data_IF_726922839012
#
_entry.id   IF_726922839012
#
_cell.length_a   1.000
_cell.length_b   1.000
_cell.length_c   1.000
_cell.angle_alpha   90.00
_cell.angle_beta   90.00
_cell.angle_gamma   90.00
#
_symmetry.space_group_name_H-M   'P 1'
#
loop_
_entity.id
_entity.type
_entity.pdbx_description
1 polymer ?
#
# COMPACT_ATOMS: atom_id res chain seq x y z
N UNK A 1 3.91 3.82 -25.15
CA UNK A 1 5.22 3.05 -24.36
C UNK A 1 5.74 2.38 -25.21
N UNK A 2 7.02 1.92 -25.31
CA UNK A 2 7.89 0.88 -25.79
C UNK A 2 7.21 -0.50 -25.19
N UNK A 3 6.42 -1.97 -25.31
CA UNK A 3 7.00 -2.82 -24.74
C UNK A 3 8.32 -3.51 -25.04
N UNK A 4 9.23 -2.88 -25.68
CA UNK A 4 9.98 -3.51 -25.59
C UNK A 4 11.13 -3.58 -24.07
N UNK A 5 10.90 -2.47 -23.44
CA UNK A 5 10.88 -2.40 -22.06
C UNK A 5 10.45 -3.62 -20.65
N UNK A 6 8.80 -4.12 -21.12
CA UNK A 6 8.70 -5.22 -20.36
C UNK A 6 8.79 -6.50 -21.26
N UNK A 7 9.40 -6.53 -22.42
CA UNK A 7 9.80 -7.94 -22.61
C UNK A 7 11.54 -8.03 -22.33
N UNK A 8 12.28 -7.24 -22.08
CA UNK A 8 13.08 -7.06 -21.16
C UNK A 8 13.31 -7.82 -19.81
N UNK A 9 11.94 -6.76 -18.90
CA UNK A 9 11.59 -7.37 -17.75
C UNK A 9 11.31 -9.00 -17.82
N UNK A 10 10.44 -9.41 -18.39
CA UNK A 10 10.16 -10.78 -18.70
C UNK A 10 11.11 -11.41 -18.73
N UNK A 11 12.23 -11.64 -19.33
CA UNK A 11 13.57 -12.32 -20.29
C UNK A 11 14.29 -12.20 -18.70
N UNK A 12 14.57 -10.77 -18.19
CA UNK A 12 15.41 -11.01 -17.11
C UNK A 12 14.80 -11.87 -16.08
N UNK A 13 13.09 -11.78 -15.45
CA UNK A 13 12.55 -12.11 -14.30
C UNK A 13 12.61 -13.81 -15.17
N UNK A 14 12.20 -14.22 -15.39
CA UNK A 14 12.46 -15.65 -16.32
C UNK A 14 13.46 -16.59 -16.23
N UNK A 15 14.45 -15.74 -16.60
CA UNK A 15 15.99 -15.83 -15.91
C UNK A 15 16.41 -16.34 -14.68
N UNK A 16 15.47 -15.50 -13.57
CA UNK A 16 15.79 -15.80 -12.09
C UNK A 16 14.95 -16.50 -11.69
N UNK A 17 14.09 -17.16 -12.20
CA UNK A 17 13.27 -17.96 -12.33
C UNK A 17 11.66 -17.93 -11.73
N UNK A 18 11.27 -16.52 -12.58
CA UNK A 18 9.65 -16.00 -11.83
C UNK A 18 9.11 -16.76 -13.53
N UNK A 19 7.75 -16.69 -13.14
CA UNK A 19 6.66 -17.60 -14.24
C UNK A 19 5.57 -16.76 -14.46
N UNK A 20 5.45 -16.90 -15.64
CA UNK A 20 4.35 -16.07 -16.26
C UNK A 20 3.42 -17.08 -17.30
N UNK A 21 2.44 -17.16 -17.63
CA UNK A 21 1.36 -18.17 -18.14
C UNK A 21 1.73 -17.91 -19.43
N UNK A 22 1.83 -19.02 -20.16
CA UNK A 22 2.54 -19.42 -21.82
C UNK A 22 1.27 -18.10 -22.69
N UNK A 23 0.05 -18.66 -22.05
CA UNK A 23 -1.21 -17.81 -22.64
C UNK A 23 -1.74 -15.99 -22.37
N UNK A 24 -0.58 -15.91 -21.49
CA UNK A 24 -0.64 -14.63 -20.60
C UNK A 24 0.24 -13.58 -21.76
N UNK A 25 0.20 -12.39 -22.06
CA UNK A 25 0.95 -11.50 -22.51
C UNK A 25 0.91 -10.32 -21.75
N UNK A 26 1.92 -9.08 -22.02
CA UNK A 26 2.13 -7.95 -21.58
C UNK A 26 1.65 -7.58 -22.77
N UNK A 27 0.33 -6.08 -22.50
CA UNK A 27 -0.23 -5.04 -23.50
C UNK A 27 -0.32 -3.80 -22.88
N UNK A 28 -0.39 -2.76 -24.10
CA UNK A 28 -0.80 -1.16 -23.75
C UNK A 28 -2.36 -0.71 -24.07
N UNK A 29 -2.72 -0.98 -22.78
CA UNK A 29 -4.15 -0.65 -22.96
C UNK A 29 -4.66 0.80 -23.12
N UNK A 30 -5.07 1.57 -23.98
CA UNK A 30 -5.53 2.66 -23.79
C UNK A 30 -5.97 3.63 -23.16
N UNK A 31 -6.60 2.88 -22.62
CA UNK A 31 -7.75 3.87 -20.94
C UNK A 31 -6.52 3.39 -19.91
N UNK A 32 -6.22 1.99 -19.71
CA UNK A 32 -5.39 1.60 -18.44
C UNK A 32 -3.89 1.47 -18.37
N UNK A 33 -3.59 1.77 -19.44
CA UNK A 33 -2.02 1.93 -19.59
C UNK A 33 -1.30 0.00 -19.21
N UNK A 34 -0.51 -0.06 -19.13
CA UNK A 34 0.69 -1.49 -19.39
C UNK A 34 -0.57 -2.35 -18.01
N UNK A 35 -0.50 -3.34 -19.04
CA UNK A 35 -1.30 -4.60 -18.04
C UNK A 35 -1.27 -6.20 -18.93
N UNK A 36 -1.90 -7.15 -18.14
CA UNK A 36 -1.82 -8.53 -18.73
C UNK A 36 -3.20 -8.78 -18.92
N UNK A 37 -3.30 -9.53 -20.47
CA UNK A 37 -4.05 -10.08 -21.04
C UNK A 37 -4.14 -11.59 -21.16
N UNK A 38 -5.43 -12.45 -21.29
CA UNK A 38 -4.89 -13.63 -22.28
C UNK A 38 -5.07 -13.10 -23.81
N UNK A 39 -3.96 -13.94 -24.21
CA UNK A 39 -3.52 -14.27 -25.57
C UNK A 39 -4.63 -14.13 -26.64
N UNK A 40 -5.09 -13.42 -27.80
CA UNK A 40 -6.06 -13.66 -29.04
C UNK A 40 -5.77 -14.97 -29.81
N UNK A 41 -7.01 -15.73 -30.04
CA UNK A 41 -6.64 -16.81 -30.26
C UNK A 41 -5.60 -16.43 -31.95
N UNK A 42 -5.50 -15.52 -32.40
CA UNK A 42 -4.90 -15.73 -33.90
C UNK A 42 -3.38 -15.61 -33.35
N UNK A 43 -2.97 -15.26 -32.12
CA UNK A 43 -1.45 -15.38 -31.85
C UNK A 43 -1.20 -16.96 -31.39
N UNK A 44 -2.00 -17.56 -30.79
CA UNK A 44 -2.10 -19.09 -29.84
C UNK A 44 -2.10 -20.26 -31.19
N UNK A 45 -2.31 -19.84 -32.51
CA UNK A 45 -2.44 -21.03 -33.66
C UNK A 45 -1.08 -21.57 -33.87
N UNK A 46 0.22 -20.44 -33.57
CA UNK A 46 1.70 -20.40 -34.00
C UNK A 46 2.31 -21.73 -32.51
N UNK A 47 1.75 -21.86 -31.37
CA UNK A 47 2.37 -22.52 -30.41
C UNK A 47 1.95 -23.52 -30.18
N UNK A 48 0.19 -23.98 -31.28
CA UNK A 48 -0.31 -25.34 -30.76
C UNK A 48 0.52 -26.50 -31.94
N UNK A 49 1.32 -26.04 -32.80
CA UNK A 49 1.77 -27.03 -33.83
C UNK A 49 2.60 -28.28 -32.70
N UNK A 50 2.86 -28.45 -31.82
CA UNK A 50 3.00 -29.78 -30.80
C UNK A 50 2.25 -30.35 -29.45
N UNK A 51 0.88 -30.23 -29.76
CA UNK A 51 -0.12 -30.54 -29.07
C UNK A 51 -1.44 -31.04 -29.63
N UNK A 52 -1.54 -32.54 -29.67
CA UNK A 52 -2.70 -32.98 -30.08
C UNK A 52 -4.19 -32.33 -29.24
N UNK A 53 -4.37 -31.12 -28.53
CA UNK A 53 -5.15 -30.62 -27.75
C UNK A 53 -5.64 -29.68 -28.83
N UNK A 54 -7.05 -29.63 -28.98
CA UNK A 54 -7.35 -27.94 -29.28
C UNK A 54 -6.93 -26.76 -27.85
N UNK A 55 -6.23 -25.90 -28.77
CA UNK A 55 -5.94 -24.45 -27.98
C UNK A 55 -6.95 -24.39 -27.13
N UNK A 56 -6.81 -24.06 -25.91
CA UNK A 56 -8.38 -23.74 -25.10
C UNK A 56 -8.63 -22.25 -25.51
N UNK A 57 -9.62 -22.02 -25.13
CA UNK A 57 -10.14 -20.42 -25.38
C UNK A 57 -10.04 -19.44 -24.26
N UNK A 58 -9.59 -19.95 -23.29
CA UNK A 58 -9.75 -19.16 -21.61
C UNK A 58 -8.62 -19.87 -21.37
N UNK A 59 -8.19 -18.98 -20.16
CA UNK A 59 -7.42 -19.63 -19.08
C UNK A 59 -7.93 -20.00 -17.71
N UNK A 60 -7.64 -21.15 -17.74
CA UNK A 60 -8.82 -21.93 -16.83
C UNK A 60 -8.83 -21.25 -15.27
N UNK A 61 -9.88 -21.91 -14.16
CA UNK A 61 -10.03 -21.48 -13.10
C UNK A 61 -8.74 -22.21 -12.37
N UNK A 62 -8.25 -21.41 -11.54
CA UNK A 62 -6.83 -21.96 -10.50
C UNK A 62 -5.53 -21.93 -11.02
N UNK A 63 -5.35 -21.28 -12.46
CA UNK A 63 -4.36 -21.10 -13.60
C UNK A 63 -3.22 -20.21 -12.95
N UNK A 64 -2.14 -20.38 -12.56
CA UNK A 64 -1.10 -19.54 -12.13
C UNK A 64 -1.01 -18.23 -13.32
N UNK A 65 -1.24 -17.29 -13.01
CA UNK A 65 -0.80 -16.05 -14.08
C UNK A 65 0.52 -15.93 -14.48
N UNK A 66 1.16 -15.43 -13.22
CA UNK A 66 2.40 -15.08 -12.72
C UNK A 66 2.90 -15.24 -11.31
N UNK A 67 4.38 -15.74 -11.45
CA UNK A 67 4.79 -15.96 -10.03
C UNK A 67 6.58 -15.41 -9.85
N UNK A 68 6.33 -14.77 -8.73
CA UNK A 68 8.07 -14.07 -8.83
C UNK A 68 8.50 -14.20 -7.77
N UNK A 69 9.67 -15.17 -7.95
CA UNK A 69 10.53 -15.46 -6.55
C UNK A 69 10.88 -14.29 -5.82
N UNK A 70 10.86 -14.46 -4.23
CA UNK A 70 10.77 -13.45 -3.31
C UNK A 70 12.65 -13.29 -2.95
N UNK A 71 13.42 -13.88 -4.13
CA UNK A 71 14.65 -13.22 -4.35
C UNK A 71 14.42 -11.89 -4.92
N UNK A 72 13.98 -12.05 -6.28
CA UNK A 72 13.99 -11.06 -7.02
C UNK A 72 12.61 -9.51 -6.41
N UNK A 73 11.83 -10.12 -5.24
CA UNK A 73 11.22 -8.65 -4.82
C UNK A 73 12.22 -7.60 -4.17
N UNK A 74 11.76 -6.26 -3.85
CA UNK A 74 12.60 -5.19 -3.92
C UNK A 74 11.92 -4.29 -2.78
N UNK A 75 12.86 -4.29 -1.14
CA UNK A 75 12.10 -3.57 -0.46
C UNK A 75 13.46 -3.13 0.70
N UNK A 76 13.06 -2.69 2.14
CA UNK A 76 14.07 -2.69 2.82
C UNK A 76 15.00 -3.32 3.00
N UNK A 77 14.54 -4.98 3.39
CA UNK A 77 15.41 -5.79 3.26
C UNK A 77 16.48 -6.28 2.31
N UNK A 78 16.49 -6.06 1.52
CA UNK A 78 17.50 -5.68 0.12
C UNK A 78 18.74 -4.75 0.57
N UNK A 79 18.25 -3.28 1.19
CA UNK A 79 18.85 -2.50 1.51
C UNK A 79 19.81 -3.16 3.07
N UNK A 80 19.01 -4.31 3.81
CA UNK A 80 19.73 -5.08 4.53
C UNK A 80 20.57 -5.68 4.48
N UNK A 81 20.80 -6.41 3.38
CA UNK A 81 21.54 -7.56 2.36
C UNK A 81 21.09 -8.52 3.27
N UNK A 82 19.54 -9.11 3.32
CA UNK A 82 19.11 -10.25 4.28
C UNK A 82 18.41 -11.49 2.71
N UNK A 83 19.09 -11.55 1.77
CA UNK A 83 18.79 -12.15 0.82
C UNK A 83 20.29 -12.78 0.18
N UNK A 84 20.67 -14.26 0.62
CA UNK A 84 21.77 -14.58 0.79
C UNK A 84 22.80 -14.85 -0.83
N UNK A 85 21.48 -14.61 -1.78
CA UNK A 85 21.85 -15.27 -2.61
C UNK A 85 22.11 -13.74 -4.02
N UNK A 86 22.18 -12.60 -3.41
CA UNK A 86 22.40 -11.13 -3.86
C UNK A 86 23.14 -10.53 -3.01
N UNK A 87 24.33 -11.34 -3.69
CA UNK A 87 25.59 -10.89 -2.94
C UNK A 87 25.86 -9.13 -3.34
N UNK A 88 25.40 -8.38 -2.61
CA UNK A 88 25.88 -6.79 -2.76
C UNK A 88 26.68 -6.19 -4.17
N UNK A 89 25.80 -5.83 -4.74
CA UNK A 89 25.34 -5.12 -6.01
C UNK A 89 25.13 -3.52 -5.41
N UNK A 90 24.81 -3.83 -4.04
CA UNK A 90 24.17 -2.48 -3.82
C UNK A 90 25.18 -1.75 -2.31
N UNK A 91 25.29 -0.60 -2.67
CA UNK A 91 26.11 0.17 -1.33
C UNK A 91 25.56 0.10 -0.42
N UNK A 92 26.32 -0.75 1.08
CA UNK A 92 25.53 -0.48 2.17
C UNK A 92 24.94 0.66 2.76
N UNK A 93 24.06 1.19 3.38
CA UNK A 93 23.40 2.03 3.30
C UNK A 93 24.42 2.57 4.65
N UNK A 94 24.50 3.87 4.89
CA UNK A 94 25.06 3.80 6.28
C UNK A 94 23.89 3.39 7.54
N UNK A 95 25.01 2.51 8.53
CA UNK A 95 24.38 2.28 9.63
C UNK A 95 23.23 2.86 10.59
N UNK A 96 23.87 4.48 10.59
CA UNK A 96 22.59 5.25 11.22
C UNK A 96 21.09 5.67 10.24
N UNK A 97 21.21 5.63 9.17
CA UNK A 97 20.04 5.56 7.93
C UNK A 97 19.19 4.20 8.47
N UNK A 98 20.03 2.93 8.71
CA UNK A 98 19.50 2.13 9.02
C UNK A 98 18.40 1.91 10.26
N UNK A 99 18.98 2.11 11.51
CA UNK A 99 18.63 2.44 12.80
C UNK A 99 17.57 3.49 13.05
N UNK A 100 17.79 4.60 11.90
CA UNK A 100 16.92 5.25 12.67
C UNK A 100 15.53 6.07 11.71
N UNK A 101 15.64 5.42 10.24
CA UNK A 101 14.26 5.58 9.46
C UNK A 101 13.58 4.60 9.46
N UNK A 102 12.17 4.34 9.17
CA UNK A 102 11.43 3.66 9.56
C UNK A 102 11.14 2.26 7.93
N UNK A 103 11.36 1.51 8.08
CA UNK A 103 11.66 0.27 6.97
C UNK A 103 11.02 0.66 5.59
N UNK A 104 10.21 1.72 5.16
CA UNK A 104 9.52 2.24 4.00
C UNK A 104 10.27 3.17 3.29
N UNK A 105 10.78 3.90 4.41
CA UNK A 105 11.33 4.80 4.38
C UNK A 105 12.85 4.37 3.58
N UNK A 106 13.61 3.34 4.35
CA UNK A 106 14.52 2.84 3.79
C UNK A 106 14.69 1.90 2.20
N UNK A 107 13.18 1.32 2.46
CA UNK A 107 12.84 1.03 0.68
C UNK A 107 12.38 2.22 -0.26
N UNK A 108 12.08 3.27 0.55
CA UNK A 108 12.09 4.47 -0.99
C UNK A 108 13.68 5.11 -1.39
N UNK A 109 14.27 5.37 -0.46
CA UNK A 109 15.51 5.24 -0.59
C UNK A 109 16.73 4.38 -1.59
N UNK A 110 16.40 2.94 -1.36
CA UNK A 110 16.78 1.63 -1.90
C UNK A 110 16.49 1.57 -3.18
N UNK A 111 15.08 2.21 -3.72
CA UNK A 111 14.40 2.06 -4.55
C UNK A 111 15.24 3.55 -5.99
N UNK A 112 15.36 4.84 -4.95
CA UNK A 112 15.76 5.57 -5.87
C UNK A 112 17.60 5.04 -5.95
N UNK A 113 17.94 4.68 -5.32
CA UNK A 113 19.53 4.08 -5.08
C UNK A 113 19.60 3.02 -7.08
N UNK A 114 18.59 2.35 -6.99
CA UNK A 114 18.40 1.41 -7.75
C UNK A 114 18.26 1.98 -9.46
N UNK A 115 17.69 3.16 -9.01
CA UNK A 115 17.31 3.77 -10.22
C UNK A 115 18.37 4.78 -10.58
N UNK A 116 19.45 5.39 -9.92
CA UNK A 116 20.61 5.97 -10.05
C UNK A 116 21.88 4.98 -11.02
N UNK A 117 21.51 3.88 -10.13
CA UNK A 117 22.89 2.55 -11.05
C UNK A 117 22.05 1.76 -11.98
N UNK A 118 20.86 1.80 -12.31
CA UNK A 118 19.71 1.07 -13.59
C UNK A 118 20.52 0.28 -13.98
N UNK A 119 21.51 0.82 -14.83
CA UNK A 119 22.66 0.00 -15.60
C UNK A 119 23.61 -0.99 -15.09
N UNK A 120 23.95 -1.01 -13.73
CA UNK A 120 24.32 -1.79 -13.21
C UNK A 120 23.86 -2.94 -11.72
N UNK A 121 22.50 -2.25 -11.66
CA UNK A 121 21.37 -2.81 -10.88
C UNK A 121 21.18 -3.85 -11.16
N UNK A 122 21.23 -5.42 -10.18
CA UNK A 122 20.38 -5.96 -10.54
C UNK A 122 19.04 -6.42 -10.90
N UNK A 123 18.35 -5.09 -10.42
CA UNK A 123 16.95 -5.14 -10.51
C UNK A 123 16.70 -3.79 -11.66
N UNK A 124 17.51 -3.35 -12.39
CA UNK A 124 17.62 -2.66 -13.77
C UNK A 124 16.73 -2.71 -14.60
N UNK A 125 16.01 -3.86 -15.30
CA UNK A 125 15.34 -4.19 -16.35
C UNK A 125 14.11 -4.04 -15.01
N UNK A 126 13.52 -4.13 -14.04
CA UNK A 126 12.36 -4.40 -13.53
C UNK A 126 12.36 -2.24 -13.29
N UNK A 127 13.13 -1.56 -12.47
CA UNK A 127 13.15 -0.25 -12.45
C UNK A 127 12.99 0.90 -13.77
N UNK A 128 13.41 -0.35 -14.97
CA UNK A 128 13.49 0.51 -16.38
C UNK A 128 11.73 0.21 -16.87
N UNK A 129 11.39 -0.79 -16.41
CA UNK A 129 9.94 -0.91 -16.47
C UNK A 129 9.10 0.08 -15.86
N UNK A 130 9.27 0.47 -14.65
CA UNK A 130 8.36 1.58 -14.00
C UNK A 130 7.98 2.76 -14.69
N UNK A 131 6.95 3.13 -14.43
CA UNK A 131 6.71 4.65 -14.54
C UNK A 131 8.50 5.50 -14.30
N UNK A 132 8.58 5.94 -15.60
CA UNK A 132 10.06 7.01 -14.92
C UNK A 132 9.42 7.90 -14.08
N UNK A 133 10.77 8.82 -13.54
CA UNK A 133 10.50 10.42 -12.88
C UNK A 133 9.98 11.30 -13.90
N UNK A 134 10.57 11.02 -15.23
CA UNK A 134 10.47 12.37 -16.20
C UNK A 134 9.02 12.11 -16.71
N UNK A 135 8.66 10.69 -16.52
CA UNK A 135 6.73 10.56 -17.00
C UNK A 135 5.99 10.89 -15.52
N UNK A 136 6.54 11.39 -14.54
CA UNK A 136 6.19 11.23 -13.31
C UNK A 136 4.04 12.17 -13.40
N UNK A 137 4.05 13.28 -14.38
CA UNK A 137 2.98 13.26 -14.71
C UNK A 137 1.75 12.45 -15.15
N UNK A 138 2.55 11.01 -15.77
CA UNK A 138 1.24 10.07 -15.96
C UNK A 138 1.31 9.06 -14.51
N UNK A 139 1.37 10.24 -13.01
CA UNK A 139 1.37 9.10 -12.22
C UNK A 139 -0.12 8.71 -11.67
N UNK A 140 -0.56 10.26 -11.94
CA UNK A 140 -1.90 10.66 -11.57
C UNK A 140 -2.51 10.59 -10.26
N UNK A 141 -1.48 10.53 -9.11
CA UNK A 141 -1.39 10.88 -7.97
C UNK A 141 -1.79 12.32 -7.52
N UNK A 142 -2.56 12.72 -6.70
CA UNK A 142 -2.75 14.11 -5.85
C UNK A 142 -0.87 14.91 -6.06
N UNK A 143 -0.33 13.77 -5.97
CA UNK A 143 1.40 14.79 -5.12
C UNK A 143 2.06 15.35 -6.91
N UNK A 144 1.23 15.16 -8.06
CA UNK A 144 1.80 15.43 -9.27
C UNK A 144 0.30 16.29 -10.33
N UNK A 145 -0.62 16.92 -9.31
CA UNK A 145 -1.74 17.42 -9.68
C UNK A 145 -0.89 19.25 -9.93
N UNK A 146 -1.48 19.79 -10.99
CA UNK A 146 -1.35 21.32 -11.42
C UNK A 146 -1.95 22.21 -10.33
N UNK A 147 -1.94 23.21 -10.27
CA UNK A 147 -3.05 24.13 -9.43
C UNK A 147 -4.02 23.80 -9.87
N UNK A 148 -4.44 24.40 -11.65
CA UNK A 148 -5.86 23.82 -12.13
C UNK A 148 -6.46 22.33 -11.57
N UNK A 149 -5.84 21.31 -10.85
CA UNK A 149 -6.39 19.88 -10.99
C UNK A 149 -6.67 19.79 -9.34
N UNK A 150 -5.88 21.01 -8.50
CA UNK A 150 -5.63 21.34 -7.01
C UNK A 150 -6.92 21.74 -7.03
N UNK A 151 -7.33 22.85 -7.43
CA UNK A 151 -8.89 23.50 -7.59
C UNK A 151 -9.83 22.98 -8.00
N UNK A 152 -9.78 21.37 -8.23
CA UNK A 152 -10.67 20.90 -8.24
C UNK A 152 -11.29 19.74 -6.84
N UNK A 153 -10.04 19.68 -6.24
CA UNK A 153 -9.94 19.22 -4.99
C UNK A 153 -10.12 19.70 -3.56
N UNK A 154 -10.40 21.20 -3.72
CA UNK A 154 -10.37 21.67 -2.44
C UNK A 154 -11.28 21.34 -1.79
N UNK A 155 -10.97 22.13 -0.63
CA UNK A 155 -13.15 21.22 0.99
C UNK A 155 -12.79 19.38 0.46
N UNK A 156 -11.65 18.92 -0.13
CA UNK A 156 -12.21 17.80 0.05
C UNK A 156 -11.54 16.86 1.12
N UNK A 157 -11.68 15.85 1.70
CA UNK A 157 -10.86 14.45 2.37
C UNK A 157 -9.55 14.23 1.36
N UNK A 158 -9.66 14.48 -0.01
CA UNK A 158 -8.14 13.83 -0.84
C UNK A 158 -7.44 15.21 -1.00
N UNK A 159 -7.80 16.53 -0.52
CA UNK A 159 -6.77 17.47 -0.17
C UNK A 159 -6.11 17.35 0.99
N UNK A 160 -6.93 17.09 2.11
CA UNK A 160 -6.02 16.77 3.30
C UNK A 160 -5.47 15.28 3.25
N UNK A 161 -5.70 14.95 2.86
CA UNK A 161 -4.83 13.36 2.82
C UNK A 161 -3.45 13.56 2.24
N UNK A 162 -3.78 14.37 0.95
CA UNK A 162 -2.62 15.01 -0.21
C UNK A 162 -1.44 15.47 0.49
N UNK A 163 -2.27 16.86 1.28
CA UNK A 163 -1.23 17.83 1.96
C UNK A 163 -0.60 17.26 3.13
N UNK A 164 -1.46 15.97 3.93
CA UNK A 164 -0.86 15.40 4.75
C UNK A 164 0.58 14.24 4.26
N UNK A 165 0.09 13.71 3.54
CA UNK A 165 1.15 13.21 2.65
C UNK A 165 2.48 13.67 2.47
N UNK A 166 1.94 14.44 1.71
CA UNK A 166 3.21 15.10 1.09
C UNK A 166 4.54 15.54 2.48
N UNK A 167 3.66 16.51 3.23
CA UNK A 167 4.41 16.78 4.62
C UNK A 167 4.94 15.87 5.06
N UNK A 168 4.37 14.59 5.13
CA UNK A 168 4.66 13.36 5.82
C UNK A 168 6.72 12.69 5.31
N UNK A 169 5.60 12.50 3.74
CA UNK A 169 7.28 12.00 3.01
C UNK A 169 8.64 13.29 2.65
N UNK A 170 7.94 14.42 2.63
CA UNK A 170 9.02 15.54 2.81
C UNK A 170 10.13 15.50 4.33
N UNK A 171 9.48 15.25 5.16
CA UNK A 171 9.87 15.18 6.45
C UNK A 171 10.97 13.55 6.21
N UNK A 172 10.45 12.76 5.97
CA UNK A 172 11.08 11.35 5.62
C UNK A 172 12.42 11.66 4.38
N UNK A 173 11.95 12.12 3.37
CA UNK A 173 13.23 12.68 2.62
C UNK A 173 14.24 13.73 3.49
N UNK A 174 14.02 14.23 4.04
CA UNK A 174 14.50 15.32 4.73
C UNK A 174 15.91 14.64 5.78
N UNK A 175 15.16 13.86 6.70
CA UNK A 175 16.10 13.01 7.41
C UNK A 175 17.12 12.47 6.55
N UNK A 176 16.53 11.37 5.70
CA UNK A 176 17.42 10.42 5.50
C UNK A 176 18.55 10.90 4.27
N UNK A 177 17.82 12.33 3.74
CA UNK A 177 19.28 12.74 2.74
C UNK A 177 19.85 13.48 3.50
N UNK A 178 19.84 14.51 5.00
CA UNK A 178 20.71 14.43 5.94
C UNK A 178 21.96 13.90 5.91
N UNK A 179 21.12 12.71 6.74
CA UNK A 179 22.62 11.12 6.84
C UNK A 179 23.57 10.87 5.45
N UNK A 180 22.83 10.71 4.64
CA UNK A 180 23.42 10.04 3.22
C UNK A 180 24.44 11.49 2.73
N UNK A 181 23.99 12.80 3.16
CA UNK A 181 24.87 13.79 2.71
C UNK A 181 26.35 13.85 4.15
N UNK A 182 25.85 13.66 5.39
CA UNK A 182 26.68 13.46 6.12
C UNK A 182 27.63 12.10 6.28
N UNK A 183 27.27 10.81 5.50
CA UNK A 183 27.79 9.76 5.56
C UNK A 183 29.03 9.69 4.72
N UNK A 184 30.46 9.24 4.94
CA UNK A 184 31.24 8.85 3.51
C UNK A 184 30.97 7.33 2.71
N UNK A 185 31.63 7.99 1.76
CA UNK A 185 31.03 6.78 0.30
C UNK A 185 30.01 6.66 -0.13
N UNK A 186 29.29 7.86 0.18
CA UNK A 186 28.22 8.21 -0.59
C UNK A 186 28.50 9.52 -1.64
N UNK A 187 29.50 10.29 -1.96
CA UNK A 187 29.73 11.39 -2.58
C UNK A 187 29.68 11.11 -3.69
N UNK A 188 29.31 10.16 -5.06
CA UNK A 188 29.22 9.22 -6.26
C UNK A 188 27.70 10.32 -6.54
N UNK A 189 26.70 10.15 -5.50
CA UNK A 189 25.08 10.72 -5.33
C UNK A 189 25.11 11.85 -4.86
N UNK A 190 26.19 12.93 -3.99
CA UNK A 190 26.17 13.85 -3.68
C UNK A 190 24.90 15.00 -4.65
N UNK A 191 23.68 15.56 -4.29
CA UNK A 191 22.82 16.36 -5.06
C UNK A 191 21.90 15.91 -6.06
N UNK A 192 22.31 14.17 -5.97
CA UNK A 192 21.34 13.32 -6.72
C UNK A 192 20.31 12.54 -5.69
N UNK A 193 19.81 12.96 -4.22
CA UNK A 193 18.88 12.38 -3.68
C UNK A 193 17.70 13.47 -3.77
N UNK A 194 17.48 13.80 -5.05
CA UNK A 194 16.05 14.84 -5.12
C UNK A 194 14.84 14.63 -4.20
N UNK A 195 14.08 15.41 -4.18
CA UNK A 195 12.82 15.15 -3.50
C UNK A 195 11.60 14.72 -4.66
N UNK A 196 12.21 15.08 -5.57
CA UNK A 196 11.01 14.50 -6.82
C UNK A 196 11.54 13.18 -6.99
N UNK A 197 13.19 12.27 -6.65
CA UNK A 197 13.00 11.33 -6.88
C UNK A 197 12.75 10.23 -5.92
N UNK A 198 12.84 11.07 -4.49
CA UNK A 198 12.01 10.21 -3.25
C UNK A 198 10.46 10.31 -3.71
N UNK A 199 10.01 11.37 -3.86
CA UNK A 199 8.54 11.19 -4.16
C UNK A 199 8.07 10.21 -4.89
N UNK A 200 8.90 10.19 -6.55
CA UNK A 200 8.96 9.13 -7.63
C UNK A 200 8.64 7.75 -6.84
N UNK A 201 9.78 7.33 -5.94
CA UNK A 201 9.75 6.20 -5.15
C UNK A 201 9.07 6.07 -4.42
N UNK A 202 8.53 6.92 -3.17
CA UNK A 202 7.12 6.49 -2.74
C UNK A 202 6.12 6.68 -3.22
N UNK A 203 5.88 7.33 -4.40
CA UNK A 203 4.53 7.12 -5.32
C UNK A 203 4.66 5.41 -6.25
N UNK A 204 5.76 4.80 -6.32
CA UNK A 204 6.03 3.56 -7.06
C UNK A 204 5.67 2.26 -6.01
N UNK A 205 6.24 2.90 -4.54
CA UNK A 205 5.64 2.05 -3.68
C UNK A 205 4.13 2.43 -2.86
N UNK A 206 3.71 3.42 -2.73
CA UNK A 206 2.51 3.58 -2.41
C UNK A 206 1.30 2.70 -3.79
N UNK A 207 1.62 2.73 -5.16
CA UNK A 207 0.78 2.11 -5.77
C UNK A 207 0.88 0.61 -7.13
N UNK A 208 2.02 0.32 -6.11
CA UNK A 208 2.86 -0.98 -6.52
C UNK A 208 3.25 -1.82 -5.45
N UNK A 209 2.90 -1.68 -4.52
CA UNK A 209 3.60 -2.75 -3.14
C UNK A 209 2.57 -3.57 -2.81
N UNK A 210 2.92 -4.94 -2.25
CA UNK A 210 2.46 -5.76 -1.13
C UNK A 210 2.55 -5.44 -0.16
N UNK A 211 2.08 -6.36 0.67
CA UNK A 211 2.31 -6.19 2.54
C UNK A 211 3.41 -7.47 2.40
N UNK A 212 4.35 -6.98 3.62
CA UNK A 212 5.22 -7.87 3.63
C UNK A 212 4.83 -9.47 4.71
N UNK A 213 3.68 -9.32 4.78
CA UNK A 213 3.22 -10.65 5.89
C UNK A 213 2.97 -12.04 4.52
N UNK A 214 3.08 -11.28 3.37
CA UNK A 214 2.80 -12.02 2.42
C UNK A 214 4.55 -12.59 1.93
N UNK A 215 5.57 -12.96 2.69
CA UNK A 215 6.93 -12.93 2.86
C UNK A 215 7.22 -14.01 4.36
N UNK A 216 6.93 -15.43 3.99
CA UNK A 216 6.98 -16.34 4.92
C UNK A 216 8.57 -15.98 5.32
N UNK A 217 8.73 -15.91 6.78
CA UNK A 217 9.95 -16.30 7.58
C UNK A 217 11.21 -17.02 7.37
N UNK A 218 10.36 -17.98 6.78
CA UNK A 218 11.76 -18.54 6.23
C UNK A 218 12.13 -18.99 5.39
N UNK A 219 12.10 -17.53 4.54
CA UNK A 219 12.94 -16.65 3.43
C UNK A 219 14.18 -16.10 3.81
N UNK A 220 13.88 -15.52 5.22
CA UNK A 220 15.06 -14.56 5.66
C UNK A 220 15.52 -15.85 6.40
N UNK A 221 17.06 -15.48 5.94
CA UNK A 221 17.96 -15.84 6.92
C UNK A 221 18.13 -14.89 8.38
N UNK A 222 16.98 -14.87 9.31
CA UNK A 222 17.15 -14.41 10.69
C UNK A 222 18.47 -14.39 11.70
N UNK A 223 18.19 -14.07 12.20
CA UNK A 223 18.23 -12.77 13.35
C UNK A 223 18.57 -11.54 13.05
N UNK A 224 17.51 -10.54 12.99
CA UNK A 224 17.96 -8.98 12.34
C UNK A 224 17.69 -8.06 13.45
N UNK A 225 18.11 -8.11 14.58
CA UNK A 225 17.92 -6.83 15.12
C UNK A 225 19.23 -5.82 14.55
N UNK A 226 18.53 -4.80 14.03
CA UNK A 226 19.38 -3.77 13.87
C UNK A 226 18.67 -2.79 14.22
N UNK A 227 18.99 -2.48 15.44
CA UNK A 227 18.90 -1.38 16.49
C UNK A 227 17.40 -2.04 17.35
N UNK A 228 16.21 -1.49 17.45
CA UNK A 228 15.38 -1.80 18.13
C UNK A 228 13.95 -2.07 17.34
N UNK A 229 14.52 -2.03 15.92
CA UNK A 229 12.93 -2.30 15.30
C UNK A 229 12.97 -3.89 15.19
N UNK A 230 11.62 -3.89 15.45
CA UNK A 230 10.90 -5.58 15.12
C UNK A 230 10.67 -5.53 14.23
N UNK A 231 10.52 -7.27 13.28
CA UNK A 231 10.15 -7.44 12.52
C UNK A 231 8.47 -7.65 12.12
N UNK A 232 8.11 -7.14 13.36
CA UNK A 232 6.36 -6.98 13.23
C UNK A 232 5.77 -6.22 12.83
N UNK A 233 6.62 -4.87 12.58
CA UNK A 233 6.39 -3.86 11.27
C UNK A 233 5.95 -4.17 9.69
N UNK A 234 4.58 -3.97 9.59
CA UNK A 234 4.25 -4.28 8.04
C UNK A 234 4.92 -3.44 7.67
N UNK A 235 5.56 -3.53 6.32
CA UNK A 235 6.37 -2.66 5.11
C UNK A 235 5.71 -3.21 3.74
N UNK A 236 6.23 -2.00 3.29
CA UNK A 236 5.61 -2.41 1.35
C UNK A 236 6.57 -3.25 0.70
N UNK A 237 6.55 -4.26 -0.33
CA UNK A 237 7.05 -4.90 -1.07
C UNK A 237 6.73 -5.13 -2.48
N UNK A 238 8.10 -4.49 -3.07
CA UNK A 238 7.69 -4.43 -5.18
C UNK A 238 7.62 -5.93 -5.58
N UNK A 239 7.48 -6.57 -6.36
CA UNK A 239 7.19 -8.02 -6.23
C UNK A 239 7.32 -7.76 -8.22
N UNK A 240 8.05 -7.83 -8.98
CA UNK A 240 8.73 -7.75 -10.77
C UNK A 240 7.50 -8.39 -11.32
N UNK A 241 6.44 -8.11 -12.13
CA UNK A 241 5.47 -9.01 -12.96
C UNK A 241 4.54 -9.02 -12.13
N UNK A 242 4.46 -9.38 -10.45
CA UNK A 242 3.04 -8.95 -9.87
C UNK A 242 2.25 -7.77 -9.82
N UNK A 243 2.92 -6.87 -9.69
CA UNK A 243 2.24 -5.70 -10.01
C UNK A 243 1.81 -5.14 -11.05
N UNK A 244 2.17 -5.84 -12.43
CA UNK A 244 1.39 -5.50 -14.07
C UNK A 244 -0.22 -5.38 -13.78
N UNK A 245 -0.87 -6.36 -13.08
CA UNK A 245 -2.50 -6.72 -13.21
C UNK A 245 -2.93 -5.05 -12.95
N UNK A 246 -3.63 -4.58 -13.47
CA UNK A 246 -4.65 -3.82 -13.07
C UNK A 246 -5.81 -3.61 -12.26
N UNK A 247 -6.30 -3.28 -11.10
CA UNK A 247 -7.37 -3.08 -10.18
C UNK A 247 -8.89 -3.28 -10.81
N UNK A 248 -9.22 -4.06 -10.28
CA UNK A 248 -10.84 -4.70 -10.65
C UNK A 248 -11.36 -5.02 -9.00
N UNK A 249 -12.34 -4.53 -8.39
CA UNK A 249 -13.25 -4.96 -7.45
C UNK A 249 -14.05 -6.39 -7.80
N UNK A 250 -14.59 -6.70 -8.77
CA UNK A 250 -14.74 -7.90 -9.28
C UNK A 250 -13.59 -8.90 -9.61
N UNK A 251 -12.57 -8.72 -10.04
CA UNK A 251 -11.36 -10.17 -10.00
C UNK A 251 -11.86 -10.59 -8.73
N UNK A 252 -11.28 -12.31 -8.80
CA UNK A 252 -11.08 -13.19 -7.99
C UNK A 252 -9.96 -13.44 -8.34
N UNK A 253 -8.93 -13.23 -7.21
CA UNK A 253 -7.44 -13.94 -7.54
C UNK A 253 -7.22 -14.45 -6.32
N UNK A 254 -6.24 -15.23 -5.72
CA UNK A 254 -5.47 -15.76 -5.03
C UNK A 254 -4.22 -15.35 -4.79
N UNK A 255 -3.80 -14.67 -3.92
CA UNK A 255 -1.76 -14.53 -3.82
C UNK A 255 -1.84 -15.74 -3.35
N UNK A 256 -0.94 -16.59 -3.75
CA UNK A 256 -0.50 -18.30 -3.13
C UNK A 256 0.89 -17.69 -2.74
N UNK A 257 1.76 -18.04 -1.89
CA UNK A 257 2.59 -18.15 -1.19
C UNK A 257 3.45 -19.75 -1.28
N UNK A 258 4.42 -19.70 -2.39
CA UNK A 258 5.22 -21.56 -2.40
C UNK A 258 6.05 -21.20 -1.04
N UNK A 259 6.39 -22.23 -0.13
CA UNK A 259 7.54 -22.27 0.35
C UNK A 259 8.21 -23.65 0.29
N UNK A 260 7.24 -24.72 -0.17
CA UNK A 260 7.61 -26.04 -0.51
C UNK A 260 8.36 -26.32 -1.63
N UNK A 261 8.52 -25.33 -2.44
CA UNK A 261 9.33 -25.79 -3.76
C UNK A 261 10.43 -24.13 -4.28
N UNK A 262 11.46 -24.87 -5.09
CA UNK A 262 12.22 -23.47 -5.28
C UNK A 262 11.81 -23.22 -6.43
N UNK A 263 11.95 -22.08 -7.12
CA UNK A 263 12.25 -21.36 -6.10
C UNK A 263 11.17 -21.15 -5.27
N UNK A 264 10.86 -20.78 -3.95
CA UNK A 264 10.29 -19.97 -3.27
C UNK A 264 9.70 -18.67 -4.02
N UNK A 265 8.16 -18.49 -3.83
CA UNK A 265 7.31 -17.26 -4.55
C UNK A 265 6.36 -16.78 -4.42
N UNK A 266 5.93 -15.63 -4.61
CA UNK A 266 4.32 -15.23 -4.77
C UNK A 266 4.01 -15.39 -5.84
N UNK A 267 2.50 -16.09 -5.80
CA UNK A 267 2.11 -16.06 -7.36
C UNK A 267 0.75 -15.61 -7.22
N UNK A 268 -0.04 -15.32 -8.56
CA UNK A 268 -1.55 -14.68 -8.45
C UNK A 268 -1.89 -15.18 -9.49
N UNK A 269 -3.00 -16.46 -8.64
CA UNK A 269 -3.65 -17.54 -9.31
C UNK A 269 -5.57 -17.14 -9.46
N UNK A 270 -5.84 -17.12 -10.50
CA UNK A 270 -7.12 -16.43 -10.74
C UNK A 270 -8.40 -17.46 -10.60
N UNK A 271 -9.40 -17.45 -9.60
CA UNK A 271 -10.81 -18.34 -9.28
C UNK A 271 -11.27 -18.67 -9.94
N UNK A 272 -11.48 -18.07 -11.26
CA UNK A 272 -13.12 -18.05 -12.11
C UNK A 272 -11.54 -18.19 -13.96
N UNK A 273 -12.60 -18.56 -14.76
CA UNK A 273 -12.15 -18.77 -16.44
C UNK A 273 -12.76 -17.14 -16.86
N UNK A 274 -10.84 -16.94 -17.67
CA UNK A 274 -10.78 -16.00 -18.13
C UNK A 274 -10.76 -15.74 -19.81
N UNK A 275 -11.66 -15.57 -20.71
CA UNK A 275 -11.41 -15.25 -22.25
C UNK A 275 -10.48 -15.12 -22.92
N UNK A 276 -10.61 -15.20 -24.21
CA UNK A 276 -9.19 -15.26 -24.89
C UNK A 276 -9.41 -13.36 -24.97
N UNK A 277 -8.36 -12.56 -25.01
CA UNK A 277 -8.20 -11.09 -25.10
C UNK A 277 -8.75 -10.35 -24.09
N UNK A 278 -8.89 -10.86 -22.82
CA UNK A 278 -9.92 -10.30 -21.84
C UNK A 278 -8.45 -10.09 -20.59
N UNK A 279 -8.67 -8.64 -20.44
CA UNK A 279 -7.79 -7.77 -19.32
C UNK A 279 -7.59 -8.87 -17.80
N UNK A 280 -6.36 -9.41 -17.64
CA UNK A 280 -6.34 -10.00 -16.73
C UNK A 280 -6.25 -9.27 -15.63
N UNK A 281 -7.02 -9.25 -13.96
CA UNK A 281 -7.16 -7.91 -12.64
C UNK A 281 -6.71 -8.69 -12.10
N UNK A 282 -6.30 -7.64 -10.92
CA UNK A 282 -5.92 -7.93 -9.30
C UNK A 282 -6.91 -7.30 -8.70
N UNK A 283 -7.42 -8.07 -7.60
CA UNK A 283 -7.97 -7.12 -6.52
C UNK A 283 -6.99 -6.51 -5.49
N UNK A 284 -7.20 -5.65 -5.32
CA UNK A 284 -6.09 -4.10 -4.24
C UNK A 284 -7.47 -4.03 -2.82
N UNK A 285 -7.75 -4.74 -2.78
CA UNK A 285 -9.13 -5.11 -1.77
C UNK A 285 -10.12 -3.55 -2.48
N UNK A 286 -10.91 -3.40 -0.92
CA UNK A 286 -12.33 -2.70 -1.35
C UNK A 286 -11.28 -1.35 -0.91
N UNK A 287 -11.83 -0.21 -1.59
CA UNK A 287 -10.81 0.95 -1.84
C UNK A 287 -12.16 2.27 -2.52
N UNK A 288 -12.34 3.49 -1.67
CA UNK A 288 -12.72 4.43 -2.22
C UNK A 288 -11.99 5.41 -2.91
N UNK A 289 -12.63 5.80 -4.18
CA UNK A 289 -12.52 6.98 -4.89
C UNK A 289 -10.79 7.84 -4.27
N UNK A 290 -10.78 8.15 -2.61
CA UNK A 290 -10.59 8.62 -2.29
C UNK A 290 -8.88 8.11 -2.21
N UNK A 291 -8.74 6.84 -1.57
CA UNK A 291 -7.67 5.84 -1.10
C UNK A 291 -7.35 5.54 -3.18
N UNK A 292 -8.18 5.33 -3.93
CA UNK A 292 -7.70 5.17 -4.84
C UNK A 292 -6.75 6.10 -6.13
N UNK A 293 -7.45 7.04 -6.28
CA UNK A 293 -6.44 8.31 -6.35
C UNK A 293 -5.68 8.91 -5.59
N UNK A 294 -5.56 8.64 -4.26
CA UNK A 294 -4.39 9.13 -3.53
C UNK A 294 -3.00 8.26 -3.76
N UNK A 295 -3.31 6.72 -3.18
CA UNK A 295 -2.52 5.53 -3.68
C UNK A 295 -1.90 5.23 -5.09
N UNK A 296 -3.42 5.50 -5.99
CA UNK A 296 -2.83 4.67 -7.45
C UNK A 296 -2.90 5.84 -8.41
N UNK A 297 -3.40 7.21 -8.32
CA UNK A 297 -3.67 7.43 -9.18
C UNK A 297 -5.23 7.51 -10.50
N UNK A 298 -6.01 7.21 -10.12
CA UNK A 298 -7.34 7.06 -10.74
C UNK A 298 -8.65 6.17 -9.77
N UNK A 299 -9.60 6.86 -10.25
CA UNK A 299 -11.05 6.95 -9.67
C UNK A 299 -12.00 5.09 -10.39
N UNK A 300 -13.14 4.60 -9.80
CA UNK A 300 -13.06 3.93 -10.68
C UNK A 300 -15.04 4.93 -10.65
N UNK A 301 -15.72 4.56 -12.11
CA UNK A 301 -16.94 5.32 -11.67
C UNK A 301 -17.88 4.35 -11.11
N UNK A 302 -19.17 5.22 -10.37
CA UNK A 302 -20.25 4.46 -9.61
C UNK A 302 -19.37 3.28 -8.76
N UNK A 303 -18.38 3.68 -7.95
CA UNK A 303 -17.38 2.93 -7.17
C UNK A 303 -18.47 2.98 -5.44
N UNK A 304 -18.78 1.32 -5.34
CA UNK A 304 -19.98 1.27 -4.31
C UNK A 304 -19.05 1.74 -2.92
N UNK A 305 -17.65 1.62 -3.04
CA UNK A 305 -16.74 1.85 -2.07
C UNK A 305 -16.77 3.73 -1.43
N UNK A 306 -17.28 3.97 -0.56
CA UNK A 306 -16.87 5.33 -0.65
C UNK A 306 -16.61 5.71 1.04
N UNK A 307 -15.31 6.19 1.23
CA UNK A 307 -15.10 6.96 2.69
C UNK A 307 -15.02 8.17 2.93
N UNK A 308 -15.13 8.79 3.85
CA UNK A 308 -14.60 10.54 4.19
C UNK A 308 -13.68 9.95 5.09
N UNK A 309 -12.79 10.61 4.70
CA UNK A 309 -11.96 10.74 5.43
C UNK A 309 -11.83 11.82 6.75
N UNK A 310 -11.33 11.97 8.29
CA UNK A 310 -11.61 13.66 9.13
C UNK A 310 -10.37 13.15 9.91
N UNK A 311 -10.33 14.58 10.69
CA UNK A 311 -9.08 14.95 11.31
C UNK A 311 -9.86 15.02 13.11
N UNK A 312 -10.36 14.15 13.68
CA UNK A 312 -11.45 14.30 14.57
C UNK A 312 -10.29 15.39 15.76
N UNK A 313 -9.26 15.12 15.66
CA UNK A 313 -7.96 15.69 17.06
C UNK A 313 -7.35 16.78 16.53
N UNK A 314 -7.15 18.08 17.46
CA UNK A 314 -5.79 18.96 17.05
C UNK A 314 -4.93 18.35 17.70
N UNK A 315 -3.52 18.50 17.18
CA UNK A 315 -2.07 18.49 17.38
C UNK A 315 -1.77 18.38 18.79
N UNK A 316 -2.50 19.57 19.80
CA UNK A 316 -2.60 18.91 21.06
C UNK A 316 -2.68 17.77 21.72
N UNK A 317 -4.24 17.93 21.30
CA UNK A 317 -4.74 16.50 21.50
C UNK A 317 -4.48 15.31 21.27
N UNK A 318 -3.50 15.10 19.93
CA UNK A 318 -2.86 13.88 19.74
C UNK A 318 -1.33 13.56 21.01
N UNK A 319 -0.87 14.38 21.96
CA UNK A 319 0.15 14.22 22.85
C UNK A 319 -1.02 13.64 24.11
N UNK A 320 -1.97 13.67 24.16
CA UNK A 320 -2.56 13.30 25.26
C UNK A 320 -3.08 11.87 25.10
N UNK A 321 -3.49 11.82 23.75
CA UNK A 321 -3.94 10.68 23.24
C UNK A 321 -3.25 9.61 23.39
N UNK A 322 -1.92 9.58 23.05
CA UNK A 322 -0.10 9.30 22.93
C UNK A 322 -0.10 8.54 24.39
N UNK A 323 -0.05 9.58 25.30
CA UNK A 323 0.08 9.15 26.81
C UNK A 323 -0.64 8.10 27.37
N UNK A 324 -2.22 8.48 26.95
CA UNK A 324 -3.12 7.20 27.35
C UNK A 324 -3.15 6.03 27.21
N UNK A 325 -2.76 6.24 25.74
CA UNK A 325 -2.85 4.84 24.78
C UNK A 325 -1.43 3.61 25.57
N UNK A 326 -0.36 4.47 25.66
CA UNK A 326 0.62 4.08 26.40
C UNK A 326 0.37 3.57 27.63
N UNK A 327 -0.62 3.85 28.42
CA UNK A 327 -0.94 3.87 29.87
C UNK A 327 -1.96 2.16 29.58
N UNK A 328 -2.55 2.18 28.50
CA UNK A 328 -3.53 0.92 28.41
C UNK A 328 -2.72 0.12 28.02
N UNK A 329 -0.96 0.00 27.51
CA UNK A 329 -0.82 -1.21 26.58
C UNK A 329 -1.40 -1.43 25.55
N UNK A 330 -1.22 -0.51 24.91
CA UNK A 330 -2.11 -0.74 23.40
C UNK A 330 -1.06 -0.48 22.77
N UNK A 331 0.08 -1.75 21.92
CA UNK A 331 0.87 -1.73 20.95
C UNK A 331 0.31 -1.54 19.28
N UNK A 332 -0.69 -0.97 19.49
CA UNK A 332 -1.55 0.03 17.99
C UNK A 332 -0.39 0.62 17.52
N UNK A 333 0.31 0.01 16.56
CA UNK A 333 1.72 0.74 15.44
C UNK A 333 1.28 2.32 15.06
N UNK A 334 -0.09 2.92 15.26
CA UNK A 334 -1.56 4.07 14.66
C UNK A 334 -1.57 4.61 15.63
N UNK A 335 -0.33 4.84 17.13
CA UNK A 335 -0.25 6.09 17.86
C UNK A 335 -0.26 7.77 17.24
N UNK A 336 0.39 7.43 15.64
CA UNK A 336 0.50 8.71 15.15
C UNK A 336 -0.32 8.97 13.89
N UNK A 337 -1.50 8.42 14.13
CA UNK A 337 -2.24 8.22 13.12
C UNK A 337 -3.00 9.64 13.49
N UNK A 338 -3.64 10.74 12.61
CA UNK A 338 -4.27 11.73 12.89
C UNK A 338 -5.36 11.89 11.85
N UNK A 339 -5.35 11.06 10.99
CA UNK A 339 -6.19 10.78 10.11
C UNK A 339 -7.07 9.70 9.89
N UNK A 340 -8.37 9.68 9.90
CA UNK A 340 -9.00 8.38 10.14
C UNK A 340 -10.23 8.04 8.89
N UNK A 341 -10.49 7.38 8.37
CA UNK A 341 -12.02 6.99 7.84
C UNK A 341 -13.13 6.52 8.28
N UNK A 342 -13.94 6.69 7.24
CA UNK A 342 -15.17 6.00 7.73
C UNK A 342 -16.05 5.35 6.66
N UNK A 343 -15.90 4.28 6.33
CA UNK A 343 -16.35 3.54 4.84
C UNK A 343 -17.76 3.34 4.87
N UNK A 344 -18.48 3.32 3.39
CA UNK A 344 -19.71 3.02 3.45
C UNK A 344 -19.81 1.42 3.67
N UNK A 345 -18.60 0.75 3.66
CA UNK A 345 -18.86 -0.94 3.57
C UNK A 345 -18.34 -1.10 4.87
N UNK A 346 -18.46 -2.41 5.73
CA UNK A 346 -18.01 -2.32 7.03
C UNK A 346 -16.13 -3.46 6.79
N UNK A 347 -15.47 -2.73 7.52
CA UNK A 347 -14.42 -3.24 7.67
C UNK A 347 -14.34 -5.08 7.66
N UNK A 348 -13.53 -5.58 7.41
CA UNK A 348 -13.07 -6.34 7.13
C UNK A 348 -13.28 -7.57 9.02
N UNK A 349 -13.50 -8.11 9.80
CA UNK A 349 -13.58 -8.75 11.30
C UNK A 349 -13.47 -9.84 11.23
N UNK A 350 -13.65 -10.55 12.58
CA UNK A 350 -13.45 -11.42 12.85
C UNK A 350 -14.77 -11.91 13.05
N UNK A 351 -15.32 -13.51 12.51
CA UNK A 351 -16.85 -13.63 12.56
C UNK A 351 -17.47 -13.57 13.82
N UNK A 352 -16.55 -13.39 15.25
CA UNK A 352 -17.14 -13.31 16.79
C UNK A 352 -17.06 -11.59 16.72
N UNK A 353 -17.27 -11.22 15.67
CA UNK A 353 -17.14 -9.48 16.21
C UNK A 353 -18.68 -9.04 16.71
N UNK A 354 -18.41 -8.78 18.15
CA UNK A 354 -19.98 -8.42 18.52
C UNK A 354 -20.27 -6.94 18.66
N UNK A 355 -19.39 -6.13 17.86
CA UNK A 355 -19.45 -4.87 17.88
C UNK A 355 -20.98 -4.13 17.29
N UNK A 356 -21.55 -2.80 17.50
CA UNK A 356 -22.25 -2.55 16.68
C UNK A 356 -22.06 -1.93 15.52
N UNK A 357 -22.74 -2.57 14.47
CA UNK A 357 -23.09 -2.48 13.08
C UNK A 357 -22.47 -0.61 12.62
N UNK A 358 -22.60 0.15 13.30
CA UNK A 358 -21.85 1.94 13.09
C UNK A 358 -20.45 1.48 13.45
N UNK A 359 -20.31 0.85 14.45
CA UNK A 359 -18.79 1.03 14.41
C UNK A 359 -17.82 0.17 13.67
N UNK A 360 -18.28 -0.58 13.37
CA UNK A 360 -17.83 -1.78 11.96
C UNK A 360 -17.42 -0.77 10.60
N UNK A 361 -18.18 -0.09 10.56
CA UNK A 361 -17.93 1.01 9.25
C UNK A 361 -16.83 2.34 9.64
N UNK A 362 -15.96 2.31 10.88
CA UNK A 362 -15.21 3.13 11.12
C UNK A 362 -13.88 2.51 11.53
N UNK A 363 -13.03 3.19 11.07
CA UNK A 363 -11.53 2.59 11.55
C UNK A 363 -11.18 2.47 13.33
N UNK A 364 -10.67 1.90 13.97
CA UNK A 364 -10.57 0.90 15.39
C UNK A 364 -9.88 2.10 15.81
N UNK A 365 -8.55 2.45 15.34
CA UNK A 365 -7.93 3.84 15.93
C UNK A 365 -8.73 4.79 15.75
N UNK A 366 -9.74 5.16 15.16
CA UNK A 366 -10.48 6.42 15.15
C UNK A 366 -11.72 6.36 16.63
N UNK A 367 -12.22 5.24 16.67
CA UNK A 367 -12.91 5.20 17.71
C UNK A 367 -12.42 5.57 19.25
N UNK A 368 -10.94 4.68 18.89
CA UNK A 368 -10.32 4.71 20.33
C UNK A 368 -9.84 5.80 20.75
N UNK A 369 -9.27 6.50 19.66
CA UNK A 369 -9.09 8.44 19.56
C UNK A 369 -10.21 8.93 20.13
N UNK A 370 -11.53 8.89 19.83
CA UNK A 370 -12.64 9.60 20.67
C UNK A 370 -12.63 9.08 21.68
N UNK A 371 -12.90 7.76 21.98
CA UNK A 371 -13.18 7.64 23.53
C UNK A 371 -12.04 7.95 24.48
N UNK A 372 -11.10 7.95 24.16
CA UNK A 372 -10.07 8.79 24.98
C UNK A 372 -10.10 10.03 25.66
N UNK A 373 -10.69 11.18 24.34
CA UNK A 373 -10.72 12.48 24.12
C UNK A 373 -11.93 12.91 25.02
N UNK A 374 -13.37 12.00 24.55
CA UNK A 374 -14.87 12.06 24.98
C UNK A 374 -14.68 11.80 26.95
N UNK A 375 -13.99 10.82 27.40
CA UNK A 375 -13.42 9.98 28.60
C UNK A 375 -13.60 11.07 29.72
N UNK A 376 -14.73 10.62 30.67
CA UNK A 376 -14.30 11.75 31.95
C UNK A 376 -13.69 10.93 33.21
N UNK A 377 -13.04 11.39 34.20
CA UNK A 377 -12.11 10.69 35.05
C UNK A 377 -12.28 9.71 35.25
N UNK A 378 -13.77 8.92 35.66
CA UNK A 378 -13.97 7.94 35.96
C UNK A 378 -13.87 6.68 34.93
N UNK A 379 -14.53 7.13 33.47
CA UNK A 379 -14.27 6.61 32.26
C UNK A 379 -12.57 6.04 31.98
N UNK A 380 -11.75 7.23 32.35
CA UNK A 380 -10.63 7.02 32.17
C UNK A 380 -9.72 5.97 32.81
N UNK A 381 -10.47 5.88 34.26
CA UNK A 381 -9.25 5.14 35.56
C UNK A 381 -9.98 3.60 34.99
N UNK A 382 -11.25 3.58 34.74
CA UNK A 382 -12.16 2.36 34.29
C UNK A 382 -11.24 1.54 32.85
N UNK A 383 -10.78 2.35 32.25
CA UNK A 383 -10.09 2.05 30.56
C UNK A 383 -8.47 2.03 31.32
N UNK A 384 -8.09 2.42 32.01
CA UNK A 384 -6.62 2.06 32.35
C UNK A 384 -6.96 0.84 33.44
N UNK A 385 -7.56 0.51 34.14
CA UNK A 385 -7.78 -0.81 34.84
C UNK A 385 -8.18 -1.62 33.93
N UNK A 386 -8.93 -1.68 32.68
CA UNK A 386 -9.33 -2.57 31.93
C UNK A 386 -9.00 -2.47 30.50
N UNK A 387 -7.63 -2.58 29.82
CA UNK A 387 -7.38 -2.47 29.08
C UNK A 387 -7.38 -3.18 27.64
N UNK A 388 -7.65 -4.49 28.03
CA UNK A 388 -8.71 -5.53 27.16
C UNK A 388 -10.02 -5.49 26.79
N UNK A 389 -10.83 -4.54 27.53
CA UNK A 389 -11.87 -4.23 27.32
C UNK A 389 -12.53 -2.93 26.85
N UNK A 390 -11.63 -2.18 26.16
CA UNK A 390 -11.70 -0.49 26.31
C UNK A 390 -11.24 -0.88 24.75
N UNK A 391 -12.18 0.34 23.99
CA UNK A 391 -13.51 0.89 24.12
C UNK A 391 -14.45 -0.16 23.81
N UNK A 392 -15.33 -1.19 24.86
CA UNK A 392 -15.98 -1.97 24.10
C UNK A 392 -17.09 -1.28 23.45
N UNK A 393 -18.10 -2.07 22.54
CA UNK A 393 -19.04 -1.41 21.54
C UNK A 393 -20.05 -2.34 21.20
N UNK A 394 -19.74 -3.12 22.37
CA UNK A 394 -21.58 -4.20 22.13
C UNK A 394 -22.84 -3.20 22.16
N UNK A 395 -24.01 -3.89 21.79
CA UNK A 395 -24.93 -3.62 21.88
C UNK A 395 -25.18 -3.24 24.16
N UNK A 396 -24.89 -4.42 24.56
CA UNK A 396 -25.06 -4.16 26.07
C UNK A 396 -24.13 -3.45 26.93
N UNK A 397 -22.68 -2.67 26.05
CA UNK A 397 -22.06 -2.27 26.66
C UNK A 397 -22.24 -0.96 26.17
N UNK A 398 -23.33 -0.61 25.43
CA UNK A 398 -23.80 0.91 25.33
C UNK A 398 -24.88 1.64 26.15
N UNK A 399 -25.56 0.38 26.58
CA UNK A 399 -27.04 0.66 27.37
C UNK A 399 -26.89 0.25 29.44
N UNK A 400 -25.73 -0.45 29.19
CA UNK A 400 -25.88 -1.37 30.64
C UNK A 400 -24.15 -0.81 31.20
N UNK A 401 -23.23 -0.52 30.31
CA UNK A 401 -21.94 -0.70 30.46
C UNK A 401 -21.40 0.67 31.00
N UNK A 402 -20.16 0.06 32.00
CA UNK A 402 -19.55 1.37 33.08
C UNK A 402 -19.16 2.71 31.62
N UNK A 403 -18.97 2.20 30.54
CA UNK A 403 -18.65 3.13 29.34
C UNK A 403 -19.38 3.96 28.44
N UNK A 404 -20.99 3.25 29.01
CA UNK A 404 -21.92 3.86 28.20
C UNK A 404 -22.13 5.29 27.92
N UNK A 405 -22.25 6.07 28.73
CA UNK A 405 -22.33 7.74 28.38
C UNK A 405 -20.69 8.04 27.05
N UNK A 406 -19.45 7.44 27.54
CA UNK A 406 -18.50 7.57 26.74
C UNK A 406 -18.39 7.11 25.22
N UNK A 407 -19.00 5.47 24.69
CA UNK A 407 -19.71 5.69 23.66
C UNK A 407 -20.93 6.23 22.94
N UNK A 408 -22.40 6.69 23.73
CA UNK A 408 -22.95 7.95 22.88
C UNK A 408 -22.28 8.39 23.06
N UNK A 409 -21.18 9.19 23.66
CA UNK A 409 -20.59 10.81 23.17
C UNK A 409 -19.65 10.36 21.80
N UNK A 410 -18.87 9.62 21.75
CA UNK A 410 -18.12 8.99 20.20
C UNK A 410 -19.05 9.34 18.87
N UNK A 411 -20.10 8.51 19.55
CA UNK A 411 -21.47 8.13 18.19
C UNK A 411 -21.87 9.67 18.08
N UNK A 412 -21.89 10.42 18.95
CA UNK A 412 -22.74 11.96 18.58
C UNK A 412 -21.62 12.57 17.69
N UNK A 413 -20.11 13.25 18.56
CA UNK A 413 -19.26 13.61 17.62
C UNK A 413 -19.04 12.72 15.99
N UNK A 414 -19.06 11.69 15.88
CA UNK A 414 -18.37 10.81 14.33
C UNK A 414 -19.62 11.33 13.75
N UNK A 415 -20.93 11.56 14.44
CA UNK A 415 -22.53 12.39 13.35
C UNK A 415 -21.76 13.43 13.53
N UNK A 416 -21.69 14.73 14.11
CA UNK A 416 -21.33 15.94 13.70
C UNK A 416 -20.43 16.18 12.85
N UNK A 417 -19.05 15.08 12.59
CA UNK A 417 -18.14 15.43 12.13
C UNK A 417 -18.41 14.71 10.59
N UNK A 418 -19.41 13.81 10.60
CA UNK A 418 -20.18 13.13 8.85
C UNK A 418 -20.44 14.45 8.60
N UNK A 419 -21.69 15.37 8.98
CA UNK A 419 -22.71 16.38 8.46
C UNK A 419 -21.51 16.89 8.34
N UNK A 420 -20.92 17.95 9.61
CA UNK A 420 -19.96 18.84 8.77
C UNK A 420 -18.88 18.68 7.57
N UNK A 421 -18.16 17.46 7.61
CA UNK A 421 -17.87 17.10 6.05
C UNK A 421 -18.67 17.64 5.04
N UNK A 422 -20.10 16.44 5.09
CA UNK A 422 -21.18 16.38 4.04
C UNK A 422 -21.22 17.78 3.53
N UNK A 423 -21.53 19.10 4.53
CA UNK A 423 -21.90 20.13 4.41
C UNK A 423 -20.33 20.65 3.51
N UNK A 424 -19.44 20.78 4.12
CA UNK A 424 -18.22 21.12 3.40
C UNK A 424 -18.16 21.05 1.67
N UNK A 425 -18.14 19.70 1.22
CA UNK A 425 -18.09 18.73 -0.13
C UNK A 425 -19.42 20.02 -0.94
N UNK A 426 -20.85 19.60 -0.42
CA UNK A 426 -22.04 20.69 -0.75
C UNK A 426 -21.73 22.19 -1.18
N UNK A 427 -20.77 22.73 -0.16
CA UNK A 427 -20.35 23.91 -0.19
C UNK A 427 -19.99 24.09 -1.55
N UNK A 428 -18.62 23.74 -1.41
CA UNK A 428 -17.52 23.50 -2.71
C UNK A 428 -17.74 22.90 -4.19
N UNK A 429 -18.87 22.26 -3.84
CA UNK A 429 -19.77 21.66 -5.15
C UNK A 429 -20.23 22.25 -6.02
N UNK A 430 -20.98 24.00 -5.19
CA UNK A 430 -21.54 25.18 -5.44
C UNK A 430 -21.06 25.92 -6.22
N UNK A 431 -19.58 25.86 -5.85
CA UNK A 431 -18.50 27.11 -6.54
C UNK A 431 -17.63 26.95 -7.97
N UNK A 432 -18.50 25.05 -7.95
CA UNK A 432 -17.86 24.90 -8.97
C UNK A 432 -18.31 24.57 -10.59
N UNK A 433 -20.15 25.05 -10.07
CA UNK A 433 -21.15 24.86 -11.14
C UNK A 433 -21.00 26.16 -12.02
#
# INVERSE_FOLDING_TARGET
MSLARFENLISWARHHGAYIHEQVEVYDDPQYGVSLRVRSSQQSVHLASHSDQLPRQSLPPTACVVSCPFSLSLSYLNALNKFPDLQSHSARFPALLLEVLEPHVIGHFFLVQQYLDADTSHWGPYVRSLPQPEESGKLGTPLYFTDADIAWIRGTDLEIARDQREKTWKSDWERGHRILDASSGWEKWNGKWTWDLYKWAATIFSSRSFISTLIPEEVFRMPVTYGTKSFDDIFPVLFPLLDLPNHSTAAKVTWFTNVQNEPKDLSILVESEIPYGQQIFNNYAPKSNTELMLGYGFCIPGNDEASIAFKPLREELMIIRQRHLACLGSHSGDSKQSIFHVRSTPYTRPPDDTRLPEFRLVEDGCVDALAVLTANRREREYMIQHPSRCPERSLEAVFMGPLSRNILKVMAVLSDKLEEGLHDIISTGQHLG
#
